data_IF_298523543452
#
_entry.id   IF_298523543452
#
_cell.length_a   1.000
_cell.length_b   1.000
_cell.length_c   1.000
_cell.angle_alpha   90.00
_cell.angle_beta   90.00
_cell.angle_gamma   90.00
#
_symmetry.space_group_name_H-M   'P 1'
#
loop_
_entity.id
_entity.type
_entity.pdbx_description
1 polymer ?
#
# COMPACT_ATOMS: atom_id res chain seq x y z
N UNK A 1 -35.16 -12.08 2.41
CA UNK A 1 -35.09 -13.16 1.26
C UNK A 1 -34.45 -13.07 -0.38
N UNK A 2 -33.64 -13.83 -0.23
CA UNK A 2 -33.00 -14.43 -1.70
C UNK A 2 -31.34 -14.35 -1.15
N UNK A 3 -30.85 -14.96 -0.62
CA UNK A 3 -29.64 -15.83 -0.79
C UNK A 3 -28.97 -15.77 -1.65
N UNK A 4 -27.22 -15.39 -2.12
CA UNK A 4 -26.71 -16.05 -3.33
C UNK A 4 -25.39 -16.41 -2.51
N UNK A 5 -25.72 -17.69 -2.76
CA UNK A 5 -24.38 -18.71 -2.55
C UNK A 5 -23.49 -18.93 -3.50
N UNK A 6 -22.07 -18.37 -3.71
CA UNK A 6 -21.12 -18.43 -5.04
C UNK A 6 -20.37 -19.82 -4.07
N UNK A 7 -20.48 -20.99 -4.38
CA UNK A 7 -19.48 -22.06 -3.87
C UNK A 7 -18.35 -22.78 -4.45
N UNK A 8 -17.26 -22.09 -3.86
CA UNK A 8 -15.78 -22.50 -4.56
C UNK A 8 -15.67 -24.16 -4.27
N UNK A 9 -15.25 -24.45 -5.78
CA UNK A 9 -15.18 -25.62 -5.62
C UNK A 9 -13.62 -26.04 -5.44
N UNK A 10 -13.64 -26.33 -3.84
CA UNK A 10 -12.27 -27.25 -3.37
C UNK A 10 -11.63 -27.84 -3.98
N UNK A 11 -10.45 -28.53 -3.64
CA UNK A 11 -9.64 -29.46 -4.27
C UNK A 11 -9.76 -30.67 -3.95
N UNK A 12 -10.55 -30.49 -3.31
CA UNK A 12 -11.12 -32.23 -2.56
C UNK A 12 -11.91 -32.75 -3.37
N UNK A 13 -12.69 -32.12 -4.37
CA UNK A 13 -13.78 -32.74 -5.36
C UNK A 13 -12.95 -32.59 -6.46
N UNK A 14 -11.98 -32.17 -6.90
CA UNK A 14 -11.40 -32.14 -8.11
C UNK A 14 -10.74 -33.37 -7.81
N UNK A 15 -9.82 -34.01 -7.24
CA UNK A 15 -9.20 -35.02 -6.49
C UNK A 15 -10.37 -36.21 -6.79
N UNK A 16 -11.09 -36.07 -6.32
CA UNK A 16 -12.31 -37.40 -6.36
C UNK A 16 -13.28 -37.91 -7.99
N UNK A 17 -12.85 -36.77 -8.70
CA UNK A 17 -13.33 -36.94 -10.34
C UNK A 17 -12.31 -37.68 -10.74
N UNK A 18 -11.00 -37.42 -10.76
CA UNK A 18 -10.64 -38.12 -11.34
C UNK A 18 -9.81 -39.88 -11.01
N UNK A 19 -10.33 -39.61 -9.93
CA UNK A 19 -9.90 -41.04 -9.24
C UNK A 19 -11.03 -42.07 -9.64
N UNK A 20 -12.35 -41.41 -9.92
CA UNK A 20 -13.32 -42.05 -10.97
C UNK A 20 -12.90 -42.32 -12.31
N UNK A 21 -12.45 -41.65 -12.87
CA UNK A 21 -12.29 -41.77 -14.46
C UNK A 21 -11.09 -43.02 -14.41
N UNK A 22 -10.36 -43.06 -13.49
CA UNK A 22 -8.54 -44.14 -13.26
C UNK A 22 -9.49 -45.40 -13.67
N UNK A 23 -10.48 -45.64 -12.81
CA UNK A 23 -11.02 -46.62 -12.80
C UNK A 23 -11.74 -47.45 -13.31
N UNK A 24 -12.53 -47.09 -14.45
CA UNK A 24 -13.13 -47.28 -15.51
C UNK A 24 -12.74 -47.65 -16.31
N UNK A 25 -11.07 -47.37 -16.70
CA UNK A 25 -10.27 -47.83 -17.67
C UNK A 25 -9.62 -49.62 -17.44
N UNK A 26 -9.87 -49.93 -16.83
CA UNK A 26 -9.00 -51.21 -15.95
C UNK A 26 -9.99 -52.56 -16.06
N UNK A 27 -11.25 -52.44 -16.17
CA UNK A 27 -12.29 -53.51 -16.26
C UNK A 27 -12.75 -53.92 -17.56
N UNK A 28 -11.64 -53.78 -18.70
CA UNK A 28 -12.21 -54.32 -20.02
C UNK A 28 -10.96 -54.80 -20.48
N UNK A 29 -10.51 -55.66 -19.63
CA UNK A 29 -9.37 -56.55 -20.37
C UNK A 29 -9.53 -58.07 -19.81
N UNK A 30 -10.60 -59.11 -19.46
CA UNK A 30 -10.58 -60.31 -18.82
C UNK A 30 -11.87 -60.93 -19.49
N UNK A 31 -11.66 -60.84 -20.97
CA UNK A 31 -12.61 -61.73 -21.70
C UNK A 31 -12.18 -62.40 -23.21
N UNK A 32 -11.01 -62.77 -23.30
CA UNK A 32 -10.67 -64.01 -24.67
C UNK A 32 -9.63 -64.32 -23.93
N UNK A 33 -9.47 -65.66 -23.81
CA UNK A 33 -8.45 -67.08 -23.41
C UNK A 33 -9.41 -67.96 -22.81
N UNK A 34 -9.77 -68.62 -23.39
CA UNK A 34 -10.07 -70.09 -22.88
C UNK A 34 -10.54 -70.82 -24.19
N UNK A 35 -9.35 -70.91 -25.38
CA UNK A 35 -9.88 -71.66 -26.30
C UNK A 35 -8.94 -72.67 -26.54
N UNK A 36 -9.31 -74.22 -25.76
CA UNK A 36 -8.49 -75.46 -25.54
C UNK A 36 -8.58 -75.85 -27.19
N UNK A 37 -6.72 -76.54 -27.10
CA UNK A 37 -6.25 -77.24 -28.47
C UNK A 37 -6.39 -78.88 -27.87
N UNK A 38 -7.35 -79.23 -29.02
CA UNK A 38 -7.62 -81.05 -29.18
C UNK A 38 -6.43 -81.07 -30.12
N UNK A 39 -5.56 -81.77 -29.85
CA UNK A 39 -4.89 -82.62 -31.05
C UNK A 39 -5.51 -83.55 -31.63
N UNK A 40 -5.53 -83.76 -33.35
CA UNK A 40 -6.11 -85.10 -33.24
C UNK A 40 -5.96 -84.74 -35.41
N UNK A 41 -4.92 -85.52 -35.84
CA UNK A 41 -4.88 -86.15 -36.71
C UNK A 41 -4.59 -85.73 -38.23
N UNK A 42 -3.46 -86.00 -38.80
CA UNK A 42 -2.89 -85.69 -39.97
C UNK A 42 -3.78 -86.42 -41.01
N UNK A 43 -4.10 -86.00 -42.23
CA UNK A 43 -4.05 -86.56 -43.66
C UNK A 43 -3.28 -85.83 -44.38
N UNK A 44 -2.67 -86.25 -45.38
CA UNK A 44 -1.64 -85.55 -46.11
C UNK A 44 -2.67 -86.04 -47.30
N UNK A 45 -2.68 -84.92 -48.56
CA UNK A 45 -3.50 -85.16 -49.56
C UNK A 45 -2.56 -83.56 -50.42
N UNK A 46 -2.36 -83.67 -51.73
CA UNK A 46 -2.69 -82.96 -53.16
C UNK A 46 -1.88 -80.96 -53.02
N UNK A 47 -0.89 -80.94 -53.31
CA UNK A 47 0.06 -79.69 -53.64
C UNK A 47 -1.35 -78.87 -54.81
N UNK A 48 -1.46 -77.90 -54.48
CA UNK A 48 -2.13 -76.64 -55.36
C UNK A 48 -1.28 -75.35 -55.24
N UNK A 49 -0.87 -75.08 -55.75
CA UNK A 49 0.12 -73.51 -56.00
C UNK A 49 -0.49 -72.53 -55.87
N UNK A 50 0.06 -71.76 -55.15
CA UNK A 50 -1.13 -70.35 -54.77
C UNK A 50 -1.20 -69.79 -56.24
N UNK A 51 -2.84 -69.05 -56.03
CA UNK A 51 -2.71 -68.84 -57.41
C UNK A 51 -2.23 -67.38 -57.11
N UNK A 52 -1.87 -66.28 -58.65
CA UNK A 52 -1.48 -65.32 -58.11
C UNK A 52 -2.29 -63.90 -57.11
N UNK A 53 -3.79 -64.35 -56.71
CA UNK A 53 -4.80 -63.72 -56.16
C UNK A 53 -4.05 -63.70 -54.70
N UNK A 54 -4.04 -65.09 -54.13
CA UNK A 54 -3.46 -65.00 -52.56
C UNK A 54 -2.07 -64.34 -52.60
N UNK A 55 -1.08 -64.34 -53.41
CA UNK A 55 0.03 -63.72 -53.11
C UNK A 55 0.19 -61.85 -53.45
N UNK A 56 -0.93 -61.54 -53.54
CA UNK A 56 -1.66 -60.49 -53.72
C UNK A 56 -1.94 -59.82 -52.68
N UNK A 57 -2.69 -60.44 -51.90
CA UNK A 57 -3.69 -60.31 -50.82
C UNK A 57 -2.87 -60.47 -49.28
N UNK A 58 -1.92 -61.42 -49.63
CA UNK A 58 -0.25 -61.83 -48.49
C UNK A 58 0.45 -60.30 -48.47
N UNK A 59 0.57 -59.55 -49.51
CA UNK A 59 1.21 -58.83 -49.58
C UNK A 59 0.71 -57.16 -48.90
N UNK A 60 -0.49 -57.46 -49.28
CA UNK A 60 -0.85 -55.92 -49.22
C UNK A 60 -1.44 -56.24 -47.57
N UNK A 61 -1.23 -56.92 -46.73
CA UNK A 61 -1.87 -57.33 -45.07
C UNK A 61 -0.62 -57.21 -44.98
N UNK A 62 0.94 -57.61 -44.97
CA UNK A 62 1.75 -57.21 -44.60
C UNK A 62 2.40 -55.52 -44.78
N UNK A 63 2.33 -54.98 -45.63
CA UNK A 63 1.91 -53.77 -45.72
C UNK A 63 1.21 -53.01 -44.82
N UNK A 64 0.07 -53.02 -44.45
CA UNK A 64 -1.15 -53.11 -43.54
C UNK A 64 -0.68 -52.86 -42.27
N UNK A 65 -0.17 -53.93 -41.99
CA UNK A 65 0.79 -54.75 -40.70
C UNK A 65 1.81 -53.37 -40.42
N UNK A 66 2.56 -53.57 -41.41
CA UNK A 66 3.88 -52.80 -41.07
C UNK A 66 3.69 -51.43 -40.88
N UNK A 67 2.45 -50.54 -41.98
CA UNK A 67 1.68 -49.41 -41.50
C UNK A 67 1.64 -49.31 -40.51
N UNK A 68 0.62 -50.52 -39.77
CA UNK A 68 0.52 -49.87 -38.48
C UNK A 68 1.49 -50.17 -37.15
N UNK A 69 2.60 -50.78 -37.06
CA UNK A 69 3.46 -50.57 -36.59
C UNK A 69 4.32 -49.49 -36.45
N UNK A 70 4.04 -48.91 -38.18
CA UNK A 70 5.34 -47.32 -37.94
C UNK A 70 4.58 -46.74 -37.09
N UNK A 71 3.31 -46.38 -37.64
CA UNK A 71 2.13 -45.82 -37.13
C UNK A 71 2.19 -45.84 -35.27
N UNK A 72 2.38 -47.06 -34.79
CA UNK A 72 2.60 -47.06 -33.01
C UNK A 72 4.21 -46.94 -32.69
N UNK A 73 4.79 -47.16 -33.42
CA UNK A 73 6.05 -46.61 -33.06
C UNK A 73 6.62 -45.14 -33.32
N UNK A 74 5.63 -44.52 -33.91
CA UNK A 74 6.09 -43.12 -33.68
C UNK A 74 4.90 -42.33 -32.60
N UNK A 75 4.21 -43.11 -32.44
CA UNK A 75 3.23 -42.78 -31.16
C UNK A 75 3.98 -42.59 -30.29
N UNK A 76 4.20 -43.69 -29.83
CA UNK A 76 5.21 -44.20 -28.78
C UNK A 76 6.05 -43.07 -28.50
N UNK A 77 7.37 -42.61 -29.60
CA UNK A 77 8.27 -41.81 -29.69
C UNK A 77 7.54 -40.47 -28.98
N UNK A 78 5.96 -40.32 -29.98
CA UNK A 78 5.92 -38.48 -29.35
C UNK A 78 4.90 -38.64 -27.98
N UNK A 79 4.70 -39.88 -27.47
CA UNK A 79 4.34 -40.31 -26.43
C UNK A 79 5.93 -39.93 -25.30
N UNK A 80 6.40 -40.55 -25.85
CA UNK A 80 7.72 -40.68 -24.71
C UNK A 80 9.05 -38.71 -24.72
N UNK A 81 8.53 -38.77 -25.92
CA UNK A 81 9.15 -37.05 -26.30
C UNK A 81 7.97 -36.15 -25.45
N UNK A 82 7.00 -36.28 -25.18
CA UNK A 82 5.78 -35.29 -24.64
C UNK A 82 6.10 -35.71 -22.80
N UNK A 83 6.43 -36.71 -22.82
CA UNK A 83 6.90 -37.17 -21.12
C UNK A 83 8.43 -36.77 -20.40
N UNK A 84 9.04 -36.59 -21.23
CA UNK A 84 10.72 -36.68 -21.25
C UNK A 84 10.52 -34.65 -21.39
N UNK A 85 9.48 -33.59 -22.22
CA UNK A 85 9.37 -32.16 -22.47
C UNK A 85 8.69 -32.17 -20.46
N UNK A 86 7.83 -32.88 -20.38
CA UNK A 86 6.87 -32.67 -19.31
C UNK A 86 7.92 -32.75 -17.81
N UNK A 87 8.68 -34.00 -17.87
CA UNK A 87 9.33 -34.01 -17.19
C UNK A 87 10.53 -32.77 -16.85
N UNK A 88 10.89 -32.44 -17.65
CA UNK A 88 12.47 -31.31 -17.89
C UNK A 88 11.61 -30.26 -17.19
N UNK A 89 10.20 -29.66 -17.61
CA UNK A 89 9.19 -28.66 -17.68
C UNK A 89 9.11 -28.56 -15.72
N UNK A 90 8.62 -29.49 -15.17
CA UNK A 90 8.50 -29.81 -13.77
C UNK A 90 9.83 -29.63 -13.15
N UNK A 91 10.45 -30.44 -13.56
CA UNK A 91 11.93 -30.24 -12.96
C UNK A 91 12.70 -28.53 -12.70
N UNK A 92 13.10 -27.82 -14.49
CA UNK A 92 12.79 -26.29 -13.78
C UNK A 92 12.41 -25.53 -13.14
N UNK A 93 10.72 -26.23 -13.25
CA UNK A 93 9.68 -25.48 -12.09
C UNK A 93 10.05 -25.43 -11.21
N UNK A 94 10.44 -26.50 -10.16
CA UNK A 94 10.59 -27.29 -8.94
C UNK A 94 12.06 -26.22 -8.55
N UNK A 95 12.91 -25.87 -9.83
CA UNK A 95 14.03 -25.42 -9.24
C UNK A 95 13.89 -23.62 -8.77
N UNK A 96 13.15 -23.07 -9.85
CA UNK A 96 12.69 -21.81 -9.52
C UNK A 96 11.61 -21.80 -8.35
N UNK A 97 10.86 -22.32 -8.39
CA UNK A 97 10.18 -22.37 -7.07
C UNK A 97 11.20 -22.50 -5.85
N UNK A 98 12.30 -23.35 -5.77
CA UNK A 98 12.80 -23.85 -4.62
C UNK A 98 13.90 -22.40 -4.19
N UNK A 99 13.83 -21.93 -5.07
CA UNK A 99 15.08 -20.75 -4.82
C UNK A 99 13.91 -19.05 -5.05
N UNK A 100 12.67 -19.37 -5.34
CA UNK A 100 11.76 -18.27 -5.10
C UNK A 100 11.46 -18.85 -3.33
N UNK A 101 10.85 -19.89 -3.21
CA UNK A 101 10.22 -20.17 -2.06
C UNK A 101 11.46 -20.35 -0.80
N UNK A 102 12.51 -20.32 -1.55
CA UNK A 102 13.81 -20.31 -0.22
C UNK A 102 13.61 -22.05 0.83
N UNK A 103 13.55 -22.90 0.05
CA UNK A 103 12.59 -24.23 0.96
C UNK A 103 13.79 -24.82 1.09
N UNK A 104 14.89 -25.42 0.01
CA UNK A 104 16.24 -26.20 0.92
C UNK A 104 17.48 -25.31 0.61
N UNK A 105 17.75 -24.14 0.99
CA UNK A 105 19.02 -23.54 0.79
C UNK A 105 19.62 -23.73 2.28
N UNK A 106 21.40 -23.49 1.89
CA UNK A 106 21.78 -24.05 3.66
C UNK A 106 21.96 -22.09 4.05
N UNK A 107 21.81 -22.60 5.40
CA UNK A 107 21.57 -21.42 6.59
C UNK A 107 22.64 -20.18 6.06
N UNK A 108 22.81 -19.55 5.48
CA UNK A 108 23.64 -18.07 5.30
C UNK A 108 22.85 -16.57 5.71
N UNK A 109 23.73 -15.63 6.22
CA UNK A 109 23.34 -14.40 5.92
C UNK A 109 24.52 -13.61 5.81
N UNK A 110 23.79 -12.72 4.70
CA UNK A 110 24.55 -11.67 4.07
C UNK A 110 24.43 -10.06 4.17
N UNK A 111 25.25 -9.58 3.93
CA UNK A 111 24.89 -7.93 3.94
C UNK A 111 24.96 -7.64 2.70
N UNK A 112 23.67 -6.44 2.04
CA UNK A 112 23.49 -6.26 1.18
C UNK A 112 23.29 -4.54 1.20
N UNK A 113 23.96 -3.82 0.50
CA UNK A 113 24.59 -2.43 0.43
C UNK A 113 23.49 -2.16 -0.69
N UNK A 114 22.31 -1.60 -0.49
CA UNK A 114 21.51 -0.70 -1.77
C UNK A 114 22.02 0.68 -1.80
N UNK A 115 22.30 1.28 -2.77
CA UNK A 115 22.72 2.71 -2.69
C UNK A 115 22.02 3.37 -3.94
N UNK A 116 22.15 4.98 -4.08
CA UNK A 116 21.28 5.42 -5.30
C UNK A 116 20.89 5.05 -5.91
N UNK A 117 22.24 4.52 -6.60
CA UNK A 117 22.52 4.33 -8.06
C UNK A 117 21.99 2.55 -8.54
N UNK A 118 21.67 2.27 -7.70
CA UNK A 118 20.98 0.70 -7.88
C UNK A 118 19.51 0.52 -8.09
N UNK A 119 19.73 -0.28 -9.67
CA UNK A 119 18.14 -0.68 -9.84
C UNK A 119 18.27 -2.17 -9.67
N UNK A 120 16.98 -2.79 -10.23
CA UNK A 120 16.39 -3.90 -9.52
C UNK A 120 17.40 -5.20 -10.27
N UNK A 121 18.14 -4.38 -11.36
CA UNK A 121 18.90 -5.36 -11.81
C UNK A 121 20.17 -5.51 -10.84
N UNK A 122 21.28 -4.64 -10.59
CA UNK A 122 22.03 -4.22 -9.71
C UNK A 122 21.71 -5.02 -8.26
N UNK A 123 20.68 -4.82 -7.45
CA UNK A 123 20.44 -5.42 -6.53
C UNK A 123 20.08 -7.28 -6.89
N UNK A 124 19.55 -7.35 -7.69
CA UNK A 124 19.50 -8.85 -8.08
C UNK A 124 20.97 -9.74 -8.72
N UNK A 125 21.61 -8.70 -8.57
CA UNK A 125 23.04 -9.10 -8.80
C UNK A 125 23.89 -9.21 -7.66
N UNK A 126 23.80 -8.14 -6.58
CA UNK A 126 24.09 -8.06 -5.39
C UNK A 126 23.89 -9.52 -4.63
N UNK A 127 22.60 -10.04 -4.66
CA UNK A 127 21.62 -10.95 -4.00
C UNK A 127 21.90 -12.24 -4.59
N UNK A 128 22.29 -12.52 -5.66
CA UNK A 128 22.71 -13.65 -6.29
C UNK A 128 24.49 -13.98 -5.88
N UNK A 129 25.84 -12.52 -6.18
CA UNK A 129 26.84 -12.91 -5.60
C UNK A 129 26.84 -13.28 -4.06
N UNK A 130 26.03 -12.84 -3.14
CA UNK A 130 26.45 -13.40 -1.95
C UNK A 130 25.05 -14.32 -1.53
N UNK A 131 25.00 -14.93 -2.45
CA UNK A 131 24.80 -16.29 -2.37
C UNK A 131 22.84 -16.25 -2.14
N UNK A 132 22.50 -15.31 -1.89
CA UNK A 132 21.02 -15.25 -1.65
C UNK A 132 19.76 -15.79 -2.30
N UNK A 133 19.93 -15.48 -3.70
CA UNK A 133 19.39 -16.10 -4.59
C UNK A 133 20.00 -16.78 -5.76
N UNK A 134 19.38 -17.87 -6.38
CA UNK A 134 20.13 -18.49 -7.63
C UNK A 134 20.18 -18.14 -8.57
N UNK A 135 18.85 -17.54 -8.94
CA UNK A 135 18.18 -17.09 -10.55
C UNK A 135 17.81 -15.77 -11.09
N UNK A 136 19.31 -14.81 -10.84
CA UNK A 136 18.70 -13.36 -10.92
C UNK A 136 17.75 -12.81 -12.03
N UNK A 137 17.56 -13.66 -12.83
CA UNK A 137 16.51 -12.99 -13.98
C UNK A 137 15.12 -13.59 -13.94
N UNK A 138 15.06 -14.65 -12.69
CA UNK A 138 13.45 -14.86 -12.41
C UNK A 138 13.44 -14.00 -11.01
N UNK A 139 14.49 -13.62 -10.25
CA UNK A 139 13.84 -12.36 -9.10
C UNK A 139 13.69 -10.99 -9.78
N UNK A 140 14.21 -10.75 -10.74
CA UNK A 140 13.88 -9.69 -11.68
C UNK A 140 12.55 -10.00 -12.26
N UNK A 141 12.21 -10.76 -12.99
CA UNK A 141 10.78 -10.93 -13.31
C UNK A 141 9.47 -11.09 -12.14
N UNK A 142 10.03 -11.64 -11.12
CA UNK A 142 9.18 -11.67 -9.57
C UNK A 142 8.86 -9.78 -9.14
N UNK A 143 10.34 -9.17 -9.19
CA UNK A 143 10.40 -7.84 -8.48
C UNK A 143 9.47 -7.43 -9.83
N UNK A 144 9.83 -7.49 -10.81
CA UNK A 144 8.75 -6.31 -11.68
C UNK A 144 7.55 -6.48 -11.64
N UNK A 145 6.46 -7.78 -11.55
CA UNK A 145 5.42 -7.63 -11.34
C UNK A 145 5.08 -7.35 -9.55
N UNK A 146 6.14 -7.07 -8.51
CA UNK A 146 5.96 -6.75 -7.45
C UNK A 146 6.32 -5.21 -7.10
N UNK A 147 6.34 -4.87 -8.33
CA UNK A 147 6.73 -3.12 -7.83
C UNK A 147 8.13 -3.30 -6.76
N UNK A 148 8.94 -4.06 -7.05
CA UNK A 148 10.37 -4.08 -5.92
C UNK A 148 10.79 -3.05 -6.28
N UNK A 149 11.33 -2.45 -7.27
CA UNK A 149 11.72 -1.00 -7.53
C UNK A 149 11.48 0.28 -6.92
N UNK A 150 9.82 0.39 -6.58
CA UNK A 150 9.54 1.47 -5.58
C UNK A 150 9.15 0.78 -4.15
N UNK A 151 9.72 0.14 -3.85
CA UNK A 151 9.68 -0.75 -2.25
C UNK A 151 11.29 -0.87 -1.86
N UNK A 152 12.02 -1.00 -2.31
CA UNK A 152 13.45 -1.26 -2.18
C UNK A 152 13.92 0.05 -2.06
N UNK A 153 14.40 0.54 -0.10
CA UNK A 153 15.15 1.47 -0.12
C UNK A 153 16.21 1.47 0.38
N UNK A 154 17.30 2.96 -0.23
CA UNK A 154 18.83 2.50 -0.06
C UNK A 154 19.16 2.48 1.57
N UNK A 155 19.92 1.60 1.38
CA UNK A 155 20.81 0.75 3.33
C UNK A 155 21.38 0.04 2.61
N UNK A 156 21.59 -0.18 4.04
CA UNK A 156 22.59 -1.64 4.21
C UNK A 156 21.43 -2.90 4.95
N UNK A 157 21.81 -3.75 4.59
CA UNK A 157 20.59 -4.87 4.89
C UNK A 157 21.56 -6.13 5.00
N UNK A 158 20.83 -6.63 6.57
CA UNK A 158 21.14 -8.19 6.58
C UNK A 158 19.93 -8.98 6.30
N UNK A 159 20.68 -9.49 5.36
CA UNK A 159 19.55 -10.86 5.21
C UNK A 159 20.02 -12.43 4.88
N UNK A 160 18.90 -13.18 4.99
CA UNK A 160 19.08 -14.25 5.11
C UNK A 160 18.99 -15.52 4.06
N UNK A 161 19.04 -17.14 3.56
CA UNK A 161 18.77 -17.51 2.86
C UNK A 161 17.11 -18.31 3.05
N UNK A 162 16.68 -17.78 4.45
CA UNK A 162 15.44 -18.65 4.60
C UNK A 162 14.22 -17.90 4.13
N UNK A 163 14.48 -16.46 3.94
CA UNK A 163 13.79 -15.12 3.37
C UNK A 163 13.33 -15.98 1.81
N UNK A 164 12.03 -16.09 1.72
CA UNK A 164 11.35 -15.87 0.02
C UNK A 164 11.94 -14.70 -0.45
N UNK A 165 10.95 -14.55 -2.10
CA UNK A 165 11.92 -13.26 -3.07
C UNK A 165 10.69 -11.89 -2.01
N UNK A 166 9.91 -12.53 -1.56
CA UNK A 166 8.48 -11.47 -1.14
C UNK A 166 9.53 -10.95 0.74
N UNK A 167 9.96 -11.59 0.91
CA UNK A 167 10.54 -11.26 2.28
C UNK A 167 11.92 -10.72 2.21
N UNK A 168 12.72 -11.25 0.90
CA UNK A 168 13.71 -10.12 0.25
C UNK A 168 13.67 -8.64 -0.04
N UNK A 169 12.55 -8.76 -0.60
CA UNK A 169 11.88 -7.17 -1.24
C UNK A 169 11.65 -6.60 0.00
N UNK A 170 10.66 -7.03 0.90
CA UNK A 170 10.36 -6.41 2.15
C UNK A 170 11.33 -6.28 2.81
N UNK A 171 12.36 -7.30 3.67
CA UNK A 171 13.33 -6.83 3.93
C UNK A 171 14.54 -5.64 3.79
N UNK A 172 14.45 -5.44 2.50
CA UNK A 172 14.88 -4.15 2.20
C UNK A 172 14.00 -2.87 2.30
N UNK A 173 13.12 -3.54 1.82
CA UNK A 173 11.94 -1.86 2.33
C UNK A 173 11.71 -1.69 3.71
N UNK A 174 11.64 -2.57 4.59
CA UNK A 174 11.28 -2.35 5.64
C UNK A 174 12.28 -2.11 6.80
N UNK A 175 11.86 -0.71 7.38
CA UNK A 175 12.48 -0.06 8.03
C UNK A 175 13.63 -0.86 9.35
N UNK A 176 13.61 -1.66 10.21
CA UNK A 176 14.21 -2.00 10.83
C UNK A 176 15.50 -3.19 9.95
N UNK A 177 15.86 -3.19 9.05
CA UNK A 177 16.71 -4.14 8.60
C UNK A 177 18.41 -3.24 8.17
N UNK A 178 18.26 -2.19 8.38
CA UNK A 178 19.18 -1.29 8.21
C UNK A 178 21.03 -1.73 9.09
N UNK A 179 21.66 -2.11 9.09
CA UNK A 179 22.79 -2.14 9.56
C UNK A 179 23.55 -1.35 9.11
N UNK A 180 23.89 -0.09 10.05
CA UNK A 180 24.67 0.75 9.71
C UNK A 180 24.49 1.92 8.45
N UNK A 181 23.04 2.27 8.21
CA UNK A 181 23.04 3.61 7.79
C UNK A 181 22.97 4.55 9.35
N UNK A 182 23.23 5.64 8.42
CA UNK A 182 23.26 6.78 9.69
C UNK A 182 21.85 7.20 9.52
N UNK A 183 21.30 7.16 10.53
CA UNK A 183 19.92 6.99 11.09
C UNK A 183 19.77 8.77 11.88
N UNK A 184 18.64 9.45 11.50
CA UNK A 184 18.98 10.83 12.20
C UNK A 184 17.32 10.58 13.11
N UNK A 185 16.85 11.30 13.84
CA UNK A 185 16.10 10.89 14.65
C UNK A 185 15.58 12.24 14.42
N UNK A 186 13.82 12.88 14.10
CA UNK A 186 13.33 13.96 14.06
C UNK A 186 11.71 13.91 14.38
N UNK A 187 11.88 15.04 15.42
CA UNK A 187 10.93 15.14 16.58
C UNK A 187 9.40 16.27 15.67
N UNK A 188 8.77 15.83 14.75
CA UNK A 188 7.51 16.89 14.04
C UNK A 188 6.86 17.53 15.03
N UNK A 189 6.73 18.36 15.19
CA UNK A 189 6.05 18.95 16.88
C UNK A 189 4.44 19.62 15.99
N UNK A 190 3.72 19.14 16.67
CA UNK A 190 2.61 19.50 16.32
C UNK A 190 2.23 20.47 15.89
N UNK A 191 1.19 20.98 14.87
CA UNK A 191 0.72 22.31 14.39
C UNK A 191 1.74 22.57 13.42
N UNK A 192 2.96 21.99 12.47
CA UNK A 192 3.44 22.13 11.21
C UNK A 192 2.42 21.55 10.54
N UNK A 193 2.44 22.84 9.33
CA UNK A 193 2.14 22.87 8.04
C UNK A 193 3.37 21.73 7.06
N UNK A 194 2.61 21.07 6.59
CA UNK A 194 3.51 20.00 5.34
C UNK A 194 4.78 20.93 5.01
N UNK A 195 4.66 22.38 4.48
CA UNK A 195 6.10 23.11 3.98
C UNK A 195 7.17 22.66 5.34
N UNK A 196 6.45 23.31 6.70
CA UNK A 196 7.90 23.05 7.85
C UNK A 196 8.20 21.76 8.43
N UNK A 197 7.26 20.60 7.91
CA UNK A 197 7.65 19.22 8.07
C UNK A 197 8.99 19.21 6.93
N UNK A 198 8.75 19.54 6.01
CA UNK A 198 9.75 19.40 4.73
C UNK A 198 11.31 19.78 4.88
N UNK A 199 11.06 21.80 5.69
CA UNK A 199 12.10 21.91 5.28
C UNK A 199 12.82 21.79 7.17
N UNK A 200 11.90 20.88 7.81
CA UNK A 200 12.34 20.05 9.04
C UNK A 200 13.62 18.94 8.61
N UNK A 201 12.68 18.27 7.74
CA UNK A 201 13.27 17.00 7.55
C UNK A 201 14.43 16.92 6.64
N UNK A 202 14.41 17.95 5.78
CA UNK A 202 15.66 18.81 4.66
C UNK A 202 16.80 19.10 5.92
N UNK A 203 16.45 19.90 7.08
CA UNK A 203 17.48 20.19 7.96
C UNK A 203 18.35 19.47 8.85
N UNK A 204 17.95 18.24 9.23
CA UNK A 204 18.03 17.07 9.64
C UNK A 204 18.78 16.02 8.37
N UNK A 205 18.45 16.44 6.89
CA UNK A 205 19.67 15.53 6.42
C UNK A 205 18.71 14.16 5.63
N UNK A 206 17.43 14.47 6.30
CA UNK A 206 16.44 13.01 5.30
C UNK A 206 16.60 13.16 4.02
N UNK A 207 16.69 14.24 3.44
CA UNK A 207 16.65 14.29 2.02
C UNK A 207 16.70 15.74 1.45
N UNK A 208 17.06 16.36 0.23
CA UNK A 208 16.69 17.40 0.28
C UNK A 208 15.75 18.35 0.06
N UNK A 209 15.65 19.73 0.53
CA UNK A 209 14.84 20.39 0.47
C UNK A 209 13.34 20.43 -0.71
N UNK A 210 13.69 20.66 -1.88
CA UNK A 210 13.55 20.26 -3.33
C UNK A 210 12.70 19.15 -3.59
N UNK A 211 13.39 18.15 -3.29
CA UNK A 211 13.04 16.50 -3.46
C UNK A 211 12.18 16.31 -2.92
N UNK A 212 12.06 16.23 -1.12
CA UNK A 212 10.67 15.81 -0.44
C UNK A 212 9.46 16.75 -0.85
N UNK A 213 10.01 18.10 -1.25
CA UNK A 213 8.94 18.73 -1.37
C UNK A 213 7.83 18.77 -3.24
N UNK A 214 8.84 18.17 -4.08
CA UNK A 214 8.74 17.86 -5.37
C UNK A 214 7.56 16.30 -4.80
N UNK A 215 8.45 15.30 -4.05
CA UNK A 215 7.42 14.68 -3.88
C UNK A 215 6.54 14.12 -2.73
N UNK A 216 6.28 15.57 -1.90
CA UNK A 216 4.38 16.03 -1.28
C UNK A 216 3.81 16.54 -2.02
N UNK A 217 4.18 17.22 -3.61
CA UNK A 217 3.33 17.74 -4.80
C UNK A 217 2.99 16.67 -5.49
N UNK A 218 4.08 16.01 -5.76
CA UNK A 218 3.84 15.21 -6.81
C UNK A 218 3.69 13.75 -6.82
N UNK A 219 4.38 13.19 -5.43
CA UNK A 219 4.31 11.73 -5.10
C UNK A 219 3.13 11.10 -5.45
N UNK A 220 2.62 9.78 -5.73
CA UNK A 220 1.44 8.79 -5.64
C UNK A 220 1.86 7.89 -4.13
N UNK A 221 0.47 8.09 -3.41
CA UNK A 221 0.72 7.76 -2.70
C UNK A 221 -0.88 7.17 -1.97
N UNK A 222 -0.82 5.57 -1.84
CA UNK A 222 -1.96 4.57 -2.07
C UNK A 222 -2.18 4.87 -0.64
N UNK A 223 -3.43 5.50 -0.06
CA UNK A 223 -4.13 5.63 1.24
C UNK A 223 -5.28 5.96 1.32
N UNK A 224 -6.44 5.41 1.89
CA UNK A 224 -8.02 5.64 1.34
C UNK A 224 -8.39 6.74 1.74
N UNK A 225 -8.06 7.37 2.89
CA UNK A 225 -7.85 8.82 3.78
C UNK A 225 -7.47 9.68 2.62
N UNK A 226 -6.55 9.82 2.02
CA UNK A 226 -6.22 11.22 0.64
C UNK A 226 -7.19 11.23 -0.50
N UNK A 227 -7.66 12.25 -0.86
CA UNK A 227 -8.45 12.62 -1.78
C UNK A 227 -7.13 12.71 -2.82
N UNK A 228 -8.32 11.43 -3.77
CA UNK A 228 -6.83 10.93 -5.51
C UNK A 228 -7.46 12.60 -6.31
N UNK A 229 -8.50 13.86 -6.15
CA UNK A 229 -8.78 14.96 -6.73
C UNK A 229 -7.78 15.68 -6.71
N UNK A 230 -7.22 15.73 -5.46
CA UNK A 230 -6.49 16.68 -5.06
C UNK A 230 -5.53 16.79 -5.48
N UNK A 231 -4.35 17.66 -5.80
CA UNK A 231 -3.16 18.38 -5.67
C UNK A 231 -2.37 18.97 -5.09
N UNK A 232 -1.05 19.15 -5.42
CA UNK A 232 -0.19 19.94 -4.66
C UNK A 232 0.14 19.48 -2.72
N UNK A 233 0.44 20.36 -2.38
CA UNK A 233 1.05 20.15 -1.16
C UNK A 233 0.02 19.95 -0.13
N UNK A 234 -1.24 20.36 -0.47
CA UNK A 234 -2.13 21.07 0.33
C UNK A 234 -3.16 19.38 0.53
N UNK A 235 -3.22 18.50 -0.78
CA UNK A 235 -3.55 17.43 -0.19
C UNK A 235 -3.41 16.66 0.92
N UNK A 236 -1.73 16.62 1.32
CA UNK A 236 -1.18 16.33 2.80
C UNK A 236 -1.13 16.96 3.53
N UNK A 237 -2.07 18.02 3.97
CA UNK A 237 -1.70 19.24 5.07
C UNK A 237 -3.12 18.44 6.08
N UNK A 238 -2.62 18.30 7.07
CA UNK A 238 -3.57 17.85 8.10
C UNK A 238 -3.19 15.98 8.56
N UNK A 239 -2.46 15.14 7.18
CA UNK A 239 -1.96 14.17 7.71
C UNK A 239 -1.00 13.32 7.97
N UNK A 240 0.30 14.35 7.96
CA UNK A 240 1.17 14.15 8.42
C UNK A 240 1.52 13.96 9.71
N UNK A 241 1.28 12.97 10.69
CA UNK A 241 0.86 13.06 11.68
C UNK A 241 2.23 13.70 12.72
N UNK A 242 1.78 14.43 13.40
CA UNK A 242 2.80 14.94 14.23
C UNK A 242 3.40 13.67 15.39
N UNK A 243 4.81 13.28 15.51
CA UNK A 243 5.58 12.41 16.40
C UNK A 243 6.87 12.18 16.39
N UNK A 244 7.35 11.85 16.82
CA UNK A 244 9.18 11.32 16.60
C UNK A 244 9.27 10.33 15.98
N UNK A 245 10.22 10.51 14.93
CA UNK A 245 10.44 9.39 13.98
C UNK A 245 12.27 9.48 13.43
N UNK A 246 12.24 8.10 13.49
CA UNK A 246 13.73 7.79 12.79
C UNK A 246 13.89 7.49 11.16
N UNK A 247 14.29 8.58 10.61
CA UNK A 247 14.78 8.30 9.38
C UNK A 247 16.21 8.62 8.70
N UNK A 248 16.52 7.31 7.68
CA UNK A 248 17.77 7.58 6.81
C UNK A 248 18.40 9.03 6.23
N UNK A 249 19.57 8.91 6.81
CA UNK A 249 20.15 10.08 5.76
C UNK A 249 20.20 9.86 4.49
N UNK A 250 19.59 11.14 3.30
CA UNK A 250 19.47 10.80 2.00
C UNK A 250 18.47 9.29 1.81
N UNK A 251 17.48 9.16 2.96
CA UNK A 251 16.21 8.62 2.35
C UNK A 251 15.21 8.84 1.37
N UNK A 252 15.29 7.96 0.43
CA UNK A 252 13.78 8.55 -0.41
C UNK A 252 12.43 9.13 -0.14
N UNK A 253 12.65 10.64 -0.47
CA UNK A 253 11.33 11.50 -0.46
C UNK A 253 10.22 10.89 0.29
N UNK A 254 9.69 9.90 -0.65
CA UNK A 254 8.22 9.45 -0.91
C UNK A 254 8.13 8.67 0.14
N UNK A 255 8.77 7.60 0.39
CA UNK A 255 9.29 6.66 1.82
C UNK A 255 9.42 7.90 3.38
N UNK A 256 10.30 8.77 2.86
CA UNK A 256 9.91 9.57 4.38
C UNK A 256 8.58 9.98 4.39
N UNK A 257 7.84 10.36 3.21
CA UNK A 257 6.22 10.90 3.84
C UNK A 257 5.19 9.88 3.98
N UNK A 258 5.64 7.98 3.46
CA UNK A 258 5.18 7.06 3.59
C UNK A 258 5.10 6.96 4.88
N UNK A 259 5.95 7.30 5.70
CA UNK A 259 6.33 7.07 7.01
C UNK A 259 5.74 8.00 8.08
N UNK A 260 5.17 8.82 8.00
CA UNK A 260 4.35 9.92 8.22
C UNK A 260 2.83 9.46 8.14
N UNK A 261 2.47 9.18 6.94
CA UNK A 261 0.98 8.62 6.40
C UNK A 261 0.49 7.57 7.23
N UNK A 262 1.53 6.60 7.57
CA UNK A 262 1.04 4.94 7.92
C UNK A 262 1.43 5.09 9.51
N UNK A 263 1.74 6.61 10.05
CA UNK A 263 2.01 6.72 11.63
C UNK A 263 0.25 7.58 11.83
N UNK A 264 0.03 8.11 11.05
CA UNK A 264 -1.59 8.64 10.65
C UNK A 264 -2.63 7.97 11.06
N UNK A 265 -2.50 6.78 9.84
CA UNK A 265 -3.35 5.66 9.76
C UNK A 265 -3.25 4.75 10.92
N UNK A 266 -2.06 4.63 11.65
CA UNK A 266 -2.29 4.07 13.32
C UNK A 266 -3.12 4.67 14.29
N UNK A 267 -2.80 6.04 14.16
CA UNK A 267 -3.09 6.62 14.95
C UNK A 267 -4.73 7.05 14.87
N UNK A 268 -5.30 7.23 13.78
CA UNK A 268 -6.62 7.16 13.55
C UNK A 268 -7.25 5.42 13.45
N UNK A 269 -7.79 5.23 14.51
CA UNK A 269 -7.68 3.81 14.72
C UNK A 269 -9.39 3.57 14.43
N UNK A 270 -9.42 2.52 14.69
CA UNK A 270 -11.15 1.99 14.40
C UNK A 270 -11.85 2.70 15.25
N UNK A 271 -11.78 3.24 16.67
CA UNK A 271 -12.88 3.73 17.59
C UNK A 271 -12.67 5.25 16.99
N UNK A 272 -11.88 5.91 16.56
CA UNK A 272 -11.50 7.55 16.29
C UNK A 272 -12.68 7.48 14.61
N UNK A 273 -12.27 6.40 13.90
CA UNK A 273 -13.39 6.83 12.66
C UNK A 273 -14.53 6.53 12.96
N UNK A 274 -14.87 5.57 13.67
CA UNK A 274 -16.20 5.57 13.83
C UNK A 274 -16.84 6.77 14.50
N UNK A 275 -16.52 7.14 15.60
CA UNK A 275 -16.58 8.71 15.99
C UNK A 275 -16.70 9.80 14.72
N UNK A 276 -15.49 9.52 13.90
CA UNK A 276 -16.00 10.31 12.58
C UNK A 276 -17.32 9.88 11.48
N UNK A 277 -17.83 8.82 11.55
CA UNK A 277 -18.47 8.52 10.76
C UNK A 277 -19.85 8.98 11.70
N UNK A 278 -20.06 9.14 13.04
CA UNK A 278 -20.90 9.40 14.08
C UNK A 278 -21.54 10.56 14.19
N UNK A 279 -19.94 11.92 13.94
CA UNK A 279 -20.29 12.93 14.31
C UNK A 279 -20.74 13.87 13.12
N UNK A 280 -20.82 13.13 12.18
CA UNK A 280 -21.83 13.57 10.67
C UNK A 280 -20.81 14.09 9.42
N UNK A 281 -19.76 14.60 10.06
CA UNK A 281 -18.84 15.19 9.16
C UNK A 281 -17.90 14.30 8.65
N UNK A 282 -16.85 14.33 7.72
CA UNK A 282 -15.97 14.15 6.59
C UNK A 282 -14.73 14.10 7.56
N UNK A 283 -13.57 13.18 7.65
CA UNK A 283 -12.90 13.17 7.85
C UNK A 283 -11.85 14.29 7.87
N UNK A 284 -11.66 14.77 6.53
CA UNK A 284 -10.81 16.01 6.14
C UNK A 284 -11.68 17.19 6.81
N UNK A 285 -12.88 17.41 7.37
CA UNK A 285 -13.52 18.50 8.10
C UNK A 285 -13.30 18.24 9.33
N UNK A 286 -13.03 17.35 10.07
CA UNK A 286 -12.74 17.33 11.25
C UNK A 286 -11.41 17.68 11.39
N UNK A 287 -10.36 16.79 10.24
CA UNK A 287 -8.99 17.26 10.40
C UNK A 287 -9.19 18.90 10.70
N UNK A 288 -9.67 19.39 9.11
CA UNK A 288 -9.99 20.98 9.21
C UNK A 288 -10.03 21.75 10.64
N UNK A 289 -11.26 21.23 11.43
CA UNK A 289 -11.52 21.50 12.78
C UNK A 289 -10.04 21.70 13.79
N UNK A 290 -9.57 20.36 13.86
CA UNK A 290 -8.29 20.38 14.28
C UNK A 290 -7.72 21.07 14.31
N UNK A 291 -7.24 21.30 13.02
CA UNK A 291 -5.83 22.32 12.31
C UNK A 291 -6.27 23.78 12.97
N UNK A 292 -7.62 23.81 13.13
CA UNK A 292 -7.67 25.20 13.73
C UNK A 292 -7.51 25.49 15.33
N UNK A 293 -8.00 24.56 15.89
CA UNK A 293 -8.13 24.22 17.27
C UNK A 293 -7.00 24.26 17.50
N UNK A 294 -5.65 23.57 17.34
CA UNK A 294 -4.38 23.47 17.01
C UNK A 294 -3.48 24.88 17.08
N UNK A 295 -3.77 25.67 16.14
CA UNK A 295 -3.26 26.84 16.52
C UNK A 295 -3.92 28.13 17.06
N UNK A 296 -5.12 27.65 17.45
CA UNK A 296 -5.72 28.47 18.48
C UNK A 296 -4.80 28.40 20.11
N UNK A 297 -4.74 27.32 20.22
CA UNK A 297 -4.57 26.85 21.89
C UNK A 297 -3.55 26.15 22.30
N UNK A 298 -2.80 26.25 23.23
CA UNK A 298 -1.64 25.19 24.02
C UNK A 298 -2.17 24.45 24.99
N UNK A 299 -3.39 24.02 24.56
CA UNK A 299 -3.79 22.68 24.78
C UNK A 299 -5.24 22.63 25.97
N UNK A 300 -5.57 23.78 26.61
CA UNK A 300 -5.99 23.23 28.08
C UNK A 300 -7.64 23.55 27.72
N UNK A 301 -8.35 24.23 26.81
CA UNK A 301 -9.65 24.37 26.34
C UNK A 301 -9.76 24.14 24.90
N UNK A 302 -8.97 23.32 24.29
CA UNK A 302 -9.35 22.71 23.16
C UNK A 302 -10.90 22.19 22.73
N UNK A 303 -11.49 21.54 23.66
CA UNK A 303 -12.96 21.22 24.06
C UNK A 303 -13.74 22.54 23.75
N UNK A 304 -13.40 23.54 24.69
CA UNK A 304 -14.42 24.92 24.32
C UNK A 304 -13.97 25.86 22.91
N UNK A 305 -12.73 25.53 22.55
CA UNK A 305 -12.68 26.23 21.38
C UNK A 305 -13.39 25.86 20.15
N UNK A 306 -13.21 23.97 20.01
CA UNK A 306 -14.21 23.58 18.82
C UNK A 306 -15.93 23.92 19.35
N UNK A 307 -15.88 23.91 20.76
CA UNK A 307 -17.40 24.27 20.71
C UNK A 307 -18.17 25.66 20.21
N UNK A 308 -17.07 26.83 19.96
CA UNK A 308 -16.65 27.97 19.56
C UNK A 308 -17.44 28.04 18.26
N UNK A 309 -16.19 26.91 17.41
CA UNK A 309 -16.36 26.56 15.82
C UNK A 309 -17.45 26.04 15.65
N UNK A 310 -18.02 25.03 16.03
CA UNK A 310 -19.10 24.10 15.33
C UNK A 310 -20.54 25.00 16.13
N UNK A 311 -20.42 26.65 17.13
CA UNK A 311 -21.76 27.13 17.52
C UNK A 311 -21.62 27.78 16.25
N UNK A 312 -20.43 28.83 15.60
CA UNK A 312 -20.43 29.21 14.69
C UNK A 312 -20.90 28.96 13.43
N UNK A 313 -20.51 27.63 13.10
CA UNK A 313 -20.78 27.00 11.70
C UNK A 313 -22.18 27.09 11.61
N UNK A 314 -22.77 26.16 12.95
CA UNK A 314 -24.56 25.97 12.86
C UNK A 314 -25.18 27.24 13.28
N UNK A 315 -24.87 28.19 13.36
CA UNK A 315 -25.72 29.00 13.78
C UNK A 315 -25.58 30.71 13.24
N UNK A 316 -26.61 31.27 12.27
CA UNK A 316 -26.36 32.23 11.38
C UNK A 316 -26.51 33.57 12.40
N UNK A 317 -26.54 33.51 13.69
CA UNK A 317 -26.61 34.73 14.29
C UNK A 317 -25.68 36.00 14.06
N UNK A 318 -24.44 36.53 15.46
CA UNK A 318 -23.97 37.53 15.44
C UNK A 318 -22.45 37.18 14.18
N UNK A 319 -22.18 36.04 14.30
CA UNK A 319 -21.23 35.71 13.51
C UNK A 319 -21.01 35.59 12.04
N UNK A 320 -22.22 34.92 11.33
CA UNK A 320 -22.35 34.85 9.84
C UNK A 320 -22.05 33.79 9.36
N UNK A 321 -22.05 32.72 10.12
CA UNK A 321 -20.87 31.49 9.46
C UNK A 321 -19.07 31.62 9.47
N UNK A 322 -18.88 32.59 9.85
CA UNK A 322 -17.48 33.12 9.67
C UNK A 322 -16.77 32.66 11.04
N UNK A 323 -15.47 31.98 11.09
CA UNK A 323 -14.89 31.44 11.83
C UNK A 323 -13.64 32.61 12.94
N UNK A 324 -13.36 33.77 11.99
CA UNK A 324 -12.58 34.81 12.31
C UNK A 324 -11.17 34.21 12.59
N UNK A 325 -10.64 32.71 12.31
CA UNK A 325 -9.61 32.93 12.99
C UNK A 325 -7.99 33.41 12.11
N UNK A 326 -7.06 33.78 12.42
CA UNK A 326 -6.12 34.29 11.81
C UNK A 326 -5.44 33.64 11.22
N UNK A 327 -4.93 32.61 12.18
CA UNK A 327 -3.99 31.10 12.04
C UNK A 327 -4.22 30.66 10.44
N UNK A 328 -5.43 30.84 9.90
CA UNK A 328 -6.27 30.15 8.60
C UNK A 328 -5.34 31.40 7.90
N UNK A 329 -5.69 33.17 8.00
CA UNK A 329 -4.95 33.79 7.07
C UNK A 329 -3.77 33.86 7.01
N UNK A 330 -2.95 33.51 7.81
CA UNK A 330 -1.54 33.04 7.69
C UNK A 330 -1.19 32.15 6.93
N UNK A 331 -1.56 30.85 7.11
CA UNK A 331 -1.51 29.90 6.36
C UNK A 331 -1.97 30.15 4.77
N UNK A 332 -3.31 30.61 4.43
CA UNK A 332 -3.43 30.98 3.26
C UNK A 332 -2.46 32.12 2.73
N UNK A 333 -2.03 33.10 3.29
CA UNK A 333 -0.74 34.31 2.92
C UNK A 333 0.37 33.31 2.55
N UNK A 334 1.19 32.20 3.38
CA UNK A 334 2.10 31.41 3.02
C UNK A 334 1.85 30.47 1.84
N UNK A 335 0.70 30.06 1.78
CA UNK A 335 0.28 28.91 0.68
C UNK A 335 0.67 29.40 -0.31
N UNK A 336 -0.36 30.82 -0.64
CA UNK A 336 -0.16 31.99 -2.42
C UNK A 336 0.86 31.83 -2.65
N UNK A 337 2.03 32.21 -1.53
CA UNK A 337 3.14 32.57 -1.71
C UNK A 337 4.42 31.80 -1.98
N UNK A 338 3.64 30.53 -1.77
CA UNK A 338 4.51 29.16 -2.09
C UNK A 338 5.71 29.36 -1.16
N UNK A 339 5.59 29.69 0.33
CA UNK A 339 6.37 29.84 1.86
C UNK A 339 5.39 29.77 2.69
N UNK A 340 6.65 30.02 3.92
CA UNK A 340 6.00 29.92 5.65
C UNK A 340 5.69 31.57 5.25
N UNK A 341 4.75 32.01 5.78
CA UNK A 341 4.27 33.30 6.30
C UNK A 341 4.73 33.77 7.65
N UNK A 342 6.04 34.63 7.67
CA UNK A 342 6.73 35.16 8.90
C UNK A 342 6.25 36.50 9.48
N UNK A 343 5.71 36.91 8.84
CA UNK A 343 5.20 38.81 9.96
C UNK A 343 4.02 38.06 10.08
N UNK A 344 4.06 39.56 11.13
CA UNK A 344 2.77 39.77 12.20
C UNK A 344 1.45 40.19 10.89
N UNK A 345 0.48 40.03 11.09
CA UNK A 345 -0.51 40.53 10.01
C UNK A 345 -0.97 41.42 10.04
N UNK A 346 -0.98 42.34 8.81
CA UNK A 346 -1.36 43.82 9.48
C UNK A 346 -2.89 43.80 8.27
N UNK A 347 -3.36 45.13 8.60
CA UNK A 347 -4.67 45.22 7.86
C UNK A 347 -4.64 44.41 6.13
N UNK A 348 -3.77 44.83 5.48
CA UNK A 348 -3.41 44.68 4.01
C UNK A 348 -3.31 43.68 4.02
N UNK A 349 -2.95 42.71 5.14
CA UNK A 349 -3.16 40.94 5.20
C UNK A 349 -4.62 40.57 5.43
N UNK A 350 -5.42 41.47 5.83
CA UNK A 350 -6.57 40.93 6.31
C UNK A 350 -7.40 41.13 5.05
N UNK A 351 -7.62 42.21 4.73
CA UNK A 351 -7.93 42.47 3.43
C UNK A 351 -7.95 42.04 2.07
N UNK A 352 -6.64 40.83 2.51
CA UNK A 352 -6.46 40.11 1.01
C UNK A 352 -7.89 38.98 0.98
N UNK A 353 -8.45 38.77 -0.34
CA UNK A 353 -9.24 38.09 -0.31
C UNK A 353 -8.71 36.31 -1.12
N UNK A 354 -8.83 35.19 -0.21
CA UNK A 354 -8.24 34.35 -0.40
C UNK A 354 -8.97 33.19 0.47
N UNK A 355 -8.97 31.78 -0.41
CA UNK A 355 -10.52 31.25 0.30
C UNK A 355 -9.99 30.67 1.94
N UNK A 356 -8.73 31.11 2.24
CA UNK A 356 -8.39 30.62 3.61
C UNK A 356 -8.82 32.04 4.95
N UNK A 357 -9.08 33.07 4.05
CA UNK A 357 -9.27 34.52 5.04
C UNK A 357 -11.15 34.06 5.43
N UNK A 358 -11.44 33.42 6.84
CA UNK A 358 -12.23 33.43 7.17
C UNK A 358 -13.05 34.44 8.10
N UNK A 359 -12.17 35.56 7.48
CA UNK A 359 -13.12 36.76 7.93
C UNK A 359 -13.93 36.86 6.67
N UNK A 360 -13.45 36.69 5.87
CA UNK A 360 -14.43 37.43 4.44
C UNK A 360 -15.43 35.81 4.09
N UNK A 361 -14.74 34.93 3.55
CA UNK A 361 -15.48 33.88 4.25
C UNK A 361 -16.42 33.27 4.91
N UNK A 362 -17.78 31.94 4.39
CA UNK A 362 -18.39 31.35 5.51
C UNK A 362 -17.91 29.96 5.51
N UNK A 363 -17.88 29.71 6.67
CA UNK A 363 -17.70 28.32 6.66
C UNK A 363 -16.37 27.43 6.72
N UNK A 364 -15.65 26.42 6.92
CA UNK A 364 -14.40 25.94 7.24
C UNK A 364 -13.58 26.37 5.66
N UNK A 365 -11.99 26.35 6.00
CA UNK A 365 -11.51 26.76 4.70
C UNK A 365 -10.97 25.29 3.79
N UNK A 366 -10.82 25.13 2.65
CA UNK A 366 -10.66 24.28 2.04
C UNK A 366 -10.02 23.22 2.09
N UNK A 367 -8.88 23.15 2.85
CA UNK A 367 -7.93 22.33 4.03
C UNK A 367 -7.34 22.64 5.32
N UNK A 368 -7.20 21.51 5.51
CA UNK A 368 -6.30 22.02 7.11
C UNK A 368 -5.33 22.91 6.71
N UNK A 369 -4.80 23.94 7.95
CA UNK A 369 -4.08 24.85 8.19
C UNK A 369 -2.65 24.51 8.78
N UNK A 370 -2.83 23.19 9.25
CA UNK A 370 -1.45 22.36 9.77
C UNK A 370 -1.63 20.91 10.20
N UNK A 371 -0.34 20.23 10.48
CA UNK A 371 -0.50 18.74 11.00
C UNK A 371 -1.69 18.62 12.14
N UNK A 372 -2.25 18.72 12.73
CA UNK A 372 -2.38 18.24 14.43
C UNK A 372 -2.30 17.51 14.99
N UNK A 373 -2.00 17.62 16.69
CA UNK A 373 -2.25 16.57 17.41
C UNK A 373 -3.49 15.86 17.89
N UNK A 374 -3.06 14.46 18.14
CA UNK A 374 -4.44 13.43 18.49
C UNK A 374 -5.10 13.92 19.41
N UNK A 375 -4.77 14.99 20.45
CA UNK A 375 -5.90 15.77 21.44
C UNK A 375 -6.55 17.36 20.86
N UNK A 376 -6.13 17.48 19.53
CA UNK A 376 -6.76 18.43 19.05
C UNK A 376 -7.94 17.46 17.87
N UNK A 377 -7.30 16.48 17.51
CA UNK A 377 -8.41 15.54 16.60
C UNK A 377 -9.44 15.36 17.13
N UNK A 378 -9.13 14.43 19.13
CA UNK A 378 -9.83 14.49 20.11
C UNK A 378 -11.12 15.48 20.73
N UNK A 379 -11.04 16.88 20.33
CA UNK A 379 -11.43 17.74 21.24
C UNK A 379 -12.24 18.30 19.50
N UNK A 380 -12.19 17.94 18.33
CA UNK A 380 -12.69 18.30 17.22
C UNK A 380 -14.00 17.25 17.10
N UNK A 381 -13.71 15.71 17.51
CA UNK A 381 -14.85 14.80 17.76
C UNK A 381 -15.87 15.23 19.16
N UNK A 382 -15.31 15.37 19.97
CA UNK A 382 -15.80 15.74 20.95
C UNK A 382 -15.73 17.38 21.83
N UNK A 383 -16.30 17.73 21.21
CA UNK A 383 -16.26 19.65 21.47
C UNK A 383 -17.49 19.40 23.09
N UNK A 384 -17.23 20.49 23.88
CA UNK A 384 -17.31 20.76 25.05
C UNK A 384 -19.15 21.72 24.66
N UNK A 385 -20.40 21.00 25.20
CA UNK A 385 -21.35 21.55 24.81
C UNK A 385 -21.69 22.74 25.46
N UNK A 386 -21.39 23.88 25.21
CA UNK A 386 -21.55 25.53 25.45
C UNK A 386 -22.29 25.72 24.43
N UNK A 387 -22.74 27.26 24.78
CA UNK A 387 -23.53 28.47 23.55
C UNK A 387 -22.43 29.70 23.91
N UNK A 388 -20.91 29.27 23.90
CA UNK A 388 -20.26 30.39 23.45
C UNK A 388 -19.76 30.60 22.13
N UNK A 389 -19.80 31.79 21.31
CA UNK A 389 -19.41 32.18 20.02
C UNK A 389 -17.69 33.39 20.08
N UNK A 390 -17.52 33.47 21.25
CA UNK A 390 -16.32 34.24 21.15
C UNK A 390 -15.31 33.89 22.28
N UNK A 391 -14.59 33.90 21.97
CA UNK A 391 -13.65 33.85 23.36
C UNK A 391 -12.28 35.23 22.70
N UNK A 392 -11.19 34.69 23.76
CA UNK A 392 -9.88 36.25 24.10
C UNK A 392 -8.93 35.65 25.03
N UNK A 393 -7.85 35.88 24.71
CA UNK A 393 -6.95 34.98 25.35
C UNK A 393 -6.63 36.25 26.54
N UNK A 394 -6.66 35.94 27.89
CA UNK A 394 -6.25 36.94 28.98
C UNK A 394 -4.73 37.16 29.56
N UNK A 395 -5.09 37.98 30.00
CA UNK A 395 -3.45 38.15 30.45
C UNK A 395 -2.97 37.45 31.58
N UNK A 396 -3.77 36.59 32.28
CA UNK A 396 -3.37 34.99 32.99
C UNK A 396 -3.38 33.78 32.03
N UNK A 397 -3.02 33.75 30.53
CA UNK A 397 -2.76 33.24 29.86
C UNK A 397 -3.85 32.05 29.61
N UNK A 398 -5.14 32.41 30.02
CA UNK A 398 -6.48 31.50 29.95
C UNK A 398 -7.37 32.29 29.09
N UNK A 399 -8.06 31.48 27.95
CA UNK A 399 -9.02 31.88 27.04
C UNK A 399 -10.22 32.23 28.19
N UNK A 400 -11.01 32.87 27.49
CA UNK A 400 -12.42 33.72 28.29
C UNK A 400 -13.26 33.65 27.43
N UNK A 401 -14.28 32.77 27.59
CA UNK A 401 -15.14 32.54 26.26
C UNK A 401 -16.78 33.62 26.83
N UNK A 402 -17.19 33.83 25.77
CA UNK A 402 -18.45 34.81 25.29
C UNK A 402 -19.59 34.19 24.80
N UNK A 403 -20.76 34.79 25.40
CA UNK A 403 -22.23 34.87 24.51
C UNK A 403 -22.21 35.30 23.23
N UNK A 404 -22.09 36.59 24.07
CA UNK A 404 -22.22 37.89 22.53
C UNK A 404 -21.10 38.47 22.52
N UNK A 405 -21.28 39.18 21.30
CA UNK A 405 -20.00 40.34 20.97
C UNK A 405 -19.83 41.10 22.04
N UNK A 406 -21.18 41.68 22.49
CA UNK A 406 -21.18 42.91 23.38
C UNK A 406 -20.00 42.08 24.44
N UNK A 407 -20.42 41.24 24.99
CA UNK A 407 -19.45 40.55 26.04
C UNK A 407 -17.60 40.29 25.89
N UNK A 408 -17.74 40.22 24.89
CA UNK A 408 -16.21 39.83 24.56
C UNK A 408 -15.76 41.17 24.01
N UNK A 409 -16.36 42.28 23.71
CA UNK A 409 -15.77 43.71 23.40
C UNK A 409 -15.27 44.00 24.51
N UNK A 410 -16.34 44.18 25.50
CA UNK A 410 -16.12 44.63 26.85
C UNK A 410 -14.97 43.93 27.08
N UNK A 411 -14.61 42.81 27.41
CA UNK A 411 -13.22 42.15 27.89
C UNK A 411 -12.02 42.60 27.14
N UNK A 412 -12.34 42.36 25.53
CA UNK A 412 -11.10 42.78 25.32
C UNK A 412 -10.70 44.86 25.68
N UNK A 413 -11.65 45.30 25.87
CA UNK A 413 -11.47 46.65 26.44
C UNK A 413 -10.79 46.84 28.10
N UNK A 414 -11.19 45.79 28.20
CA UNK A 414 -10.55 45.78 29.95
C UNK A 414 -9.20 45.30 30.11
N UNK A 415 -8.46 45.85 31.52
CA UNK A 415 -7.28 45.07 31.88
C UNK A 415 -7.00 43.97 32.04
N UNK A 416 -7.76 43.00 31.79
CA UNK A 416 -7.87 41.33 32.09
C UNK A 416 -7.11 41.27 30.59
N UNK A 417 -7.67 41.79 28.97
CA UNK A 417 -7.11 41.38 28.16
C UNK A 417 -5.63 41.36 28.14
N UNK A 418 -4.86 40.25 27.49
CA UNK A 418 -3.85 39.65 26.89
C UNK A 418 -2.80 40.09 26.00
N UNK A 419 -3.97 40.06 25.04
CA UNK A 419 -3.50 40.24 23.52
C UNK A 419 -3.19 41.83 23.08
#
# INVERSE_FOLDING_TARGET
MRENANGGLTAEKTFRILEKECCSFMDHEEKYNTARWDAGQVRREGGERPTHSAQSAASEERRRRNRRKGRERRFLLWLIFVVAVSAILAGVGWLLANDMCAFNKEPLTATIEVTKDDDVNSIATKLKNEGLIEYKWFFKLFGAVRHAGDKIGIGTYELNTDMDYNALIQGMSNRNATINADTVTVTIPEGYSVRQIVSLLAKYGVNSEDALLSAAERGSFDYSFLDSGKSGIARLEGYLFPDTYEFFVNEDPSHAICRLLDNFSQRMDDELMTQVEESGYSLEEILIIASLIEKETDGKDRTNIASVIYNRLNNVGETYHKLEIDAAVIYGLGYANGENYAGPLTQADLDKDTPYNLRMHEGLPPTPICNPGLASIRAALEPADTNYYFYALGKDGVHHFFKTYREHVNFVNSSQYGG
#
